data_IF_945899154722
#
_entry.id   IF_945899154722
#
_cell.length_a   1.000
_cell.length_b   1.000
_cell.length_c   1.000
_cell.angle_alpha   90.00
_cell.angle_beta   90.00
_cell.angle_gamma   90.00
#
_symmetry.space_group_name_H-M   'P 1'
#
loop_
_entity.id
_entity.type
_entity.pdbx_description
1 polymer ?
#
# COMPACT_ATOMS: atom_id res chain seq x y z
N UNK A 1 -16.85 23.30 -8.75
CA UNK A 1 -16.11 22.20 -8.70
C UNK A 1 -16.74 20.70 -8.45
N UNK A 2 -16.80 19.45 -9.10
CA UNK A 2 -17.50 18.63 -8.92
C UNK A 2 -17.30 18.03 -7.44
N UNK A 3 -18.17 17.76 -6.50
CA UNK A 3 -18.19 17.19 -5.03
C UNK A 3 -17.88 15.34 -5.77
N UNK A 4 -16.41 14.40 -5.36
CA UNK A 4 -15.88 13.53 -5.72
C UNK A 4 -15.90 13.20 -4.32
N UNK A 5 -16.62 13.45 -2.79
CA UNK A 5 -16.78 12.70 -1.75
C UNK A 5 -17.60 11.62 -1.98
N UNK A 6 -17.34 10.49 -1.51
CA UNK A 6 -17.95 9.36 -1.27
C UNK A 6 -17.51 8.37 0.11
N UNK A 7 -18.62 7.64 0.22
CA UNK A 7 -18.28 6.10 1.38
C UNK A 7 -18.14 4.82 0.81
N UNK A 8 -17.35 4.62 1.89
CA UNK A 8 -16.77 2.84 2.04
C UNK A 8 -16.35 2.26 3.20
N UNK A 9 -17.72 1.07 3.45
CA UNK A 9 -17.56 0.82 4.79
C UNK A 9 -18.42 1.74 5.66
N UNK A 10 -18.93 2.48 5.91
CA UNK A 10 -18.99 3.63 6.46
C UNK A 10 -18.28 4.73 6.65
N UNK A 11 -16.85 4.30 6.21
CA UNK A 11 -15.69 5.54 6.38
C UNK A 11 -15.91 6.46 5.11
N UNK A 12 -15.92 7.55 5.42
CA UNK A 12 -16.16 8.71 4.65
C UNK A 12 -14.64 8.87 3.93
N UNK A 13 -14.55 9.14 2.55
CA UNK A 13 -13.36 9.40 1.33
C UNK A 13 -13.54 10.77 0.80
N UNK A 14 -12.74 11.61 1.03
CA UNK A 14 -12.83 12.73 0.03
C UNK A 14 -12.52 12.49 -1.65
N UNK A 15 -12.61 11.40 -2.39
CA UNK A 15 -12.27 11.26 -3.26
C UNK A 15 -12.41 9.55 -3.48
N UNK A 16 -12.92 9.03 -4.56
CA UNK A 16 -13.15 7.53 -4.74
C UNK A 16 -12.17 6.69 -5.29
N UNK A 17 -11.06 7.79 -5.89
CA UNK A 17 -9.69 7.17 -5.95
C UNK A 17 -8.99 6.61 -4.55
N UNK A 18 -8.56 4.65 -4.77
CA UNK A 18 -7.57 4.05 -4.03
C UNK A 18 -6.84 3.97 -4.52
N UNK A 19 -5.21 4.33 -3.91
CA UNK A 19 -4.10 3.38 -4.54
C UNK A 19 -4.19 2.21 -3.89
N UNK A 20 -4.55 1.09 -4.41
CA UNK A 20 -4.06 -0.16 -4.07
C UNK A 20 -2.78 -0.82 -4.11
N UNK A 21 -2.63 -1.95 -3.03
CA UNK A 21 -1.57 -2.39 -2.37
C UNK A 21 -0.88 -2.72 -3.98
N UNK A 22 0.43 -2.12 -3.74
CA UNK A 22 1.73 -2.54 -5.06
C UNK A 22 3.02 -1.72 -5.05
N UNK A 23 3.52 -1.94 -5.85
CA UNK A 23 5.05 -1.45 -5.89
C UNK A 23 5.08 0.28 -5.32
N UNK A 24 3.75 1.14 -5.94
CA UNK A 24 3.89 2.29 -5.12
C UNK A 24 3.81 2.12 -4.02
N UNK A 25 3.17 1.67 -3.32
CA UNK A 25 2.59 1.53 -1.72
C UNK A 25 3.29 0.60 -0.82
N UNK A 26 4.59 0.62 -0.77
CA UNK A 26 6.02 -0.14 0.02
C UNK A 26 6.30 0.75 1.10
N UNK A 27 6.10 1.71 0.97
CA UNK A 27 6.78 2.85 2.06
C UNK A 27 5.52 3.84 2.58
N UNK A 28 6.03 4.79 3.76
CA UNK A 28 4.77 5.99 3.69
C UNK A 28 5.11 6.97 3.12
N UNK A 29 6.08 7.02 2.38
CA UNK A 29 6.38 8.51 1.17
C UNK A 29 5.74 7.66 0.59
N UNK A 30 5.10 6.42 -0.41
CA UNK A 30 4.36 6.48 -1.58
C UNK A 30 2.99 6.69 -1.03
N UNK A 31 2.54 6.09 0.31
CA UNK A 31 1.45 6.37 0.53
C UNK A 31 1.11 7.78 1.10
N UNK A 32 1.80 9.05 0.93
CA UNK A 32 1.97 10.34 1.59
C UNK A 32 1.85 10.80 0.01
N UNK A 33 2.63 10.10 -0.42
CA UNK A 33 2.42 10.80 -1.89
C UNK A 33 1.08 11.02 -3.03
N UNK A 34 0.43 9.72 -2.95
CA UNK A 34 -0.76 9.42 -3.03
C UNK A 34 -1.95 10.22 -2.44
N UNK A 35 -1.57 10.43 -0.83
CA UNK A 35 -2.95 10.98 -0.77
C UNK A 35 -2.47 12.21 -0.78
N UNK A 36 -1.45 13.08 -1.21
CA UNK A 36 -1.13 14.45 -1.10
C UNK A 36 -1.85 14.69 -2.95
N UNK A 37 -1.67 13.45 -3.58
CA UNK A 37 -2.17 13.81 -4.89
C UNK A 37 -3.94 13.51 -5.35
N UNK A 38 -4.31 13.38 -4.07
CA UNK A 38 -5.72 13.44 -3.80
C UNK A 38 -6.51 12.25 -4.18
N UNK A 39 -6.17 11.03 -3.68
CA UNK A 39 -5.97 9.78 -3.17
C UNK A 39 -7.12 10.25 -2.10
N UNK A 40 -8.69 9.24 -1.82
CA UNK A 40 -9.21 9.41 -1.01
C UNK A 40 -8.73 8.24 0.16
N UNK A 41 -8.32 7.24 -0.46
CA UNK A 41 -7.37 7.04 0.57
C UNK A 41 -6.22 5.48 0.07
N UNK A 42 -5.85 5.33 0.93
CA UNK A 42 -4.73 4.28 0.47
C UNK A 42 -4.15 2.88 1.40
N UNK A 43 -3.94 2.06 0.16
CA UNK A 43 -3.70 0.66 0.70
C UNK A 43 -2.20 0.21 1.18
N UNK A 44 -1.69 -0.44 2.05
CA UNK A 44 -0.29 -0.33 2.11
C UNK A 44 -0.22 -1.67 1.59
N UNK A 45 0.98 -1.74 0.92
CA UNK A 45 1.66 -3.05 0.54
C UNK A 45 1.69 -4.15 1.84
N UNK A 46 1.55 -5.45 0.72
CA UNK A 46 1.36 -6.71 2.20
C UNK A 46 2.04 -6.75 3.02
N UNK A 47 1.84 -6.56 3.94
CA UNK A 47 2.36 -6.48 5.51
C UNK A 47 2.31 -8.13 5.92
N UNK A 48 3.86 -8.83 5.88
CA UNK A 48 3.70 -10.26 6.78
C UNK A 48 4.62 -10.09 7.99
N UNK A 49 4.61 -11.25 8.49
CA UNK A 49 5.38 -11.34 9.68
C UNK A 49 6.63 -10.78 9.28
N UNK A 50 7.36 -11.87 8.34
CA UNK A 50 8.74 -11.55 7.75
C UNK A 50 8.68 -10.97 6.23
N UNK A 51 9.41 -9.85 6.48
CA UNK A 51 9.66 -9.59 4.64
C UNK A 51 10.27 -10.40 4.05
N UNK A 52 10.43 -10.21 2.65
CA UNK A 52 10.37 -11.09 1.72
C UNK A 52 11.77 -10.46 0.75
N UNK A 53 12.59 -11.86 0.42
CA UNK A 53 13.77 -11.23 -0.16
C UNK A 53 13.33 -11.37 -1.88
N UNK A 54 13.17 -10.06 -2.17
CA UNK A 54 13.15 -9.89 -3.62
C UNK A 54 14.25 -9.87 -4.20
N UNK A 55 13.64 -10.57 -5.95
CA UNK A 55 14.85 -10.34 -6.38
C UNK A 55 14.96 -8.86 -7.24
N UNK A 56 16.19 -8.63 -7.43
CA UNK A 56 16.69 -7.22 -7.82
C UNK A 56 17.26 -7.70 -9.27
N UNK A 57 16.79 -6.81 -10.31
CA UNK A 57 15.74 -6.26 -10.35
C UNK A 57 14.26 -7.09 -10.55
N UNK A 58 13.37 -6.53 -9.88
CA UNK A 58 11.51 -7.45 -9.35
C UNK A 58 11.03 -7.09 -10.66
N UNK A 59 11.05 -6.09 -11.35
CA UNK A 59 10.31 -5.79 -12.41
C UNK A 59 10.97 -5.34 -13.69
N UNK A 60 10.50 -5.54 -15.20
CA UNK A 60 10.53 -5.77 -16.35
C UNK A 60 9.78 -5.40 -17.67
N UNK A 61 10.62 -4.21 -18.01
CA UNK A 61 9.40 -4.44 -19.24
C UNK A 61 9.76 -5.45 -20.56
N UNK A 62 9.52 -6.64 -21.15
CA UNK A 62 9.40 -7.29 -22.02
C UNK A 62 8.67 -7.21 -23.29
N UNK A 63 8.73 -6.20 -23.37
CA UNK A 63 8.06 -5.79 -24.86
C UNK A 63 7.52 -4.06 -24.81
N UNK A 64 6.80 -3.74 -25.79
CA UNK A 64 6.50 -2.47 -25.76
C UNK A 64 5.14 -1.81 -25.16
N UNK A 65 4.02 -3.30 -24.72
CA UNK A 65 2.81 -3.79 -24.26
C UNK A 65 3.26 -4.65 -22.96
N UNK A 66 4.51 -4.80 -22.37
CA UNK A 66 4.66 -6.10 -21.62
C UNK A 66 5.20 -5.76 -20.37
N UNK A 67 4.89 -5.83 -19.28
CA UNK A 67 5.92 -5.77 -17.73
C UNK A 67 5.45 -6.97 -16.87
N UNK A 68 6.83 -7.83 -16.86
CA UNK A 68 6.73 -8.45 -16.12
C UNK A 68 6.79 -7.76 -14.64
N UNK A 69 6.46 -8.27 -13.17
CA UNK A 69 7.12 -8.98 -12.26
C UNK A 69 6.70 -9.82 -10.96
N UNK A 70 8.11 -10.01 -10.84
CA UNK A 70 8.48 -11.13 -10.50
C UNK A 70 8.56 -10.99 -8.55
N UNK A 71 8.37 -9.91 -8.24
CA UNK A 71 8.61 -9.37 -6.81
C UNK A 71 7.36 -10.49 -5.60
N UNK A 72 7.97 -10.69 -4.59
CA UNK A 72 7.12 -11.13 -3.66
C UNK A 72 6.56 -10.12 -2.98
N UNK A 73 5.52 -10.22 -2.19
CA UNK A 73 5.02 -9.60 -1.59
C UNK A 73 5.18 -8.59 -0.58
N UNK A 74 5.92 -8.76 0.66
CA UNK A 74 6.30 -8.23 1.66
C UNK A 74 7.46 -7.30 1.39
N UNK A 75 8.00 -6.10 1.29
CA UNK A 75 9.01 -5.49 1.15
C UNK A 75 10.13 -5.27 2.64
N UNK A 76 8.72 -4.96 4.01
CA UNK A 76 9.03 -4.82 4.94
C UNK A 76 8.23 -5.63 5.87
N UNK A 77 8.82 -5.90 6.99
CA UNK A 77 7.75 -6.74 8.14
C UNK A 77 6.96 -6.17 8.94
N UNK A 78 6.12 -6.84 9.54
CA UNK A 78 4.85 -6.30 9.95
C UNK A 78 5.76 -4.89 11.11
N UNK A 79 6.43 -5.65 12.11
CA UNK A 79 7.00 -4.93 13.30
C UNK A 79 7.35 -3.30 12.52
N UNK A 80 8.01 -3.51 11.59
CA UNK A 80 8.66 -1.63 10.68
C UNK A 80 7.08 -1.19 10.56
N UNK A 81 5.93 -1.96 9.33
CA UNK A 81 4.85 -1.27 9.27
C UNK A 81 4.35 -0.67 10.69
N UNK A 82 4.65 -1.65 11.61
CA UNK A 82 3.56 -0.96 13.09
C UNK A 82 4.18 0.31 13.60
N UNK A 83 5.14 0.04 13.48
CA UNK A 83 6.43 0.98 14.59
C UNK A 83 6.90 2.21 13.98
N UNK A 84 7.08 2.05 12.51
CA UNK A 84 7.55 3.13 11.37
C UNK A 84 6.62 3.48 10.28
N UNK A 85 6.34 2.56 9.42
CA UNK A 85 5.79 3.16 7.80
C UNK A 85 4.38 3.66 8.35
N UNK A 86 3.18 2.81 9.09
CA UNK A 86 1.93 3.39 9.65
C UNK A 86 1.91 4.69 9.89
N UNK A 87 2.60 4.99 11.38
CA UNK A 87 2.86 6.37 12.21
C UNK A 87 3.37 7.10 11.10
N UNK A 88 4.40 6.98 9.83
CA UNK A 88 4.73 8.11 9.66
C UNK A 88 3.95 8.76 8.86
N UNK A 89 3.09 7.65 7.81
CA UNK A 89 2.06 7.95 7.28
C UNK A 89 1.28 9.17 7.32
N UNK A 90 0.69 8.59 8.31
CA UNK A 90 -0.57 9.41 9.19
C UNK A 90 -0.20 10.47 9.89
N UNK A 91 1.30 10.99 10.05
CA UNK A 91 1.95 12.40 10.76
C UNK A 91 1.94 12.86 9.14
N UNK A 92 2.07 12.35 8.09
CA UNK A 92 2.36 12.78 7.11
C UNK A 92 0.57 13.13 6.14
N UNK A 93 -0.41 13.09 6.53
CA UNK A 93 -1.26 13.68 6.48
C UNK A 93 -2.16 12.38 5.57
N UNK A 94 -1.85 10.89 5.46
CA UNK A 94 -2.97 10.22 5.07
C UNK A 94 -3.87 9.99 6.27
N UNK A 95 -5.16 10.09 5.63
CA UNK A 95 -6.05 10.18 6.28
C UNK A 95 -6.86 8.71 6.53
N UNK A 96 -7.12 8.14 5.40
CA UNK A 96 -7.60 6.69 5.36
C UNK A 96 -6.45 5.72 5.01
N UNK A 97 -5.95 5.02 6.08
CA UNK A 97 -5.06 3.86 5.37
C UNK A 97 -5.89 2.52 5.90
N UNK A 98 -5.78 1.53 4.48
CA UNK A 98 -5.73 0.29 4.71
C UNK A 98 -4.74 -0.83 4.47
N UNK A 99 -4.58 -1.49 5.90
CA UNK A 99 -3.53 -2.49 5.89
C UNK A 99 -4.02 -3.92 5.14
N UNK A 100 -3.17 -3.96 4.33
CA UNK A 100 -3.31 -5.65 3.34
C UNK A 100 -2.27 -6.10 4.21
N UNK A 101 -2.91 -7.13 4.52
CA UNK A 101 -2.06 -8.20 5.54
C UNK A 101 -2.47 -9.30 4.36
N UNK A 102 -1.56 -10.41 4.58
CA UNK A 102 -1.16 -11.98 4.09
C UNK A 102 -0.27 -12.20 4.75
N UNK A 103 -0.25 -13.94 4.37
CA UNK A 103 0.74 -15.33 5.32
C UNK A 103 0.47 -15.97 4.42
N UNK A 104 0.76 -17.68 4.85
CA UNK A 104 0.74 -18.72 4.46
C UNK A 104 -0.21 -19.24 4.40
N UNK A 105 -0.84 -19.14 6.30
CA UNK A 105 -1.60 -19.49 7.14
C UNK A 105 -2.25 -18.69 7.50
N UNK A 106 -3.54 -18.94 7.99
CA UNK A 106 -4.26 -17.81 8.66
C UNK A 106 -3.94 -17.71 10.38
N UNK A 107 -2.97 -18.36 10.93
CA UNK A 107 -2.55 -17.99 11.60
C UNK A 107 -1.26 -17.34 11.84
N UNK A 108 -0.63 -16.79 10.61
CA UNK A 108 0.11 -15.99 10.46
C UNK A 108 0.26 -14.71 9.76
N UNK A 109 -1.48 -14.27 9.77
CA UNK A 109 -2.13 -13.14 9.59
C UNK A 109 -2.71 -12.75 11.18
N UNK A 110 -2.98 -13.51 11.67
CA UNK A 110 -3.61 -13.55 13.25
C UNK A 110 -2.97 -12.67 14.16
#
# INVERSE_FOLDING_TARGET
MANLTTKLCGVELESPFILGSGPLSYSAEGLIEAAKAGAGAVVTKTIQKEAAVNPVPHMWRAGQNTLINSELWADYDAERWIQEEIPKAKAGGVKVLIANVGGPTDEAVA
#
